data_IF_056922853594
#
_entry.id   IF_056922853594
#
_cell.length_a   1.000
_cell.length_b   1.000
_cell.length_c   1.000
_cell.angle_alpha   90.00
_cell.angle_beta   90.00
_cell.angle_gamma   90.00
#
_symmetry.space_group_name_H-M   'P 1'
#
loop_
_entity.id
_entity.type
_entity.pdbx_description
1 polymer ?
#
# COMPACT_ATOMS: atom_id res chain seq x y z
N UNK A 1 -14.99 -16.03 -8.74
CA UNK A 1 -15.30 -13.91 -8.36
C UNK A 1 -15.74 -13.26 -8.77
N UNK A 2 -17.38 -12.99 -9.44
CA UNK A 2 -17.94 -11.74 -9.65
C UNK A 2 -17.35 -10.72 -8.92
N UNK A 3 -16.30 -10.11 -9.29
CA UNK A 3 -15.98 -8.74 -8.50
C UNK A 3 -17.21 -7.44 -9.35
N UNK A 4 -18.27 -7.28 -8.66
CA UNK A 4 -19.17 -6.31 -9.41
C UNK A 4 -20.54 -5.91 -8.50
N UNK A 5 -20.39 -4.76 -7.72
CA UNK A 5 -21.76 -4.66 -6.91
C UNK A 5 -22.60 -4.01 -7.65
N UNK A 6 -24.08 -3.87 -7.43
CA UNK A 6 -24.89 -3.19 -8.99
C UNK A 6 -24.43 -2.01 -8.81
N UNK A 7 -23.44 -0.86 -7.93
CA UNK A 7 -23.54 0.76 -8.36
C UNK A 7 -21.66 0.64 -8.66
N UNK A 8 -21.37 0.14 -9.96
CA UNK A 8 -19.96 0.38 -9.97
C UNK A 8 -19.29 1.85 -9.96
N UNK A 9 -20.20 3.00 -10.72
CA UNK A 9 -20.17 4.08 -10.51
C UNK A 9 -20.08 4.86 -9.44
N UNK A 10 -20.45 4.30 -8.00
CA UNK A 10 -20.96 4.70 -7.00
C UNK A 10 -19.59 4.12 -6.27
N UNK A 11 -18.71 3.17 -6.94
CA UNK A 11 -18.07 2.47 -5.95
C UNK A 11 -16.27 3.24 -6.93
N UNK A 12 -16.48 3.44 -8.14
CA UNK A 12 -15.60 4.32 -8.86
C UNK A 12 -15.04 5.75 -8.50
N UNK A 13 -16.37 6.21 -8.34
CA UNK A 13 -16.56 7.92 -7.47
C UNK A 13 -15.67 7.77 -6.29
N UNK A 14 -16.16 6.72 -5.18
CA UNK A 14 -15.50 6.59 -3.92
C UNK A 14 -14.14 5.94 -3.75
N UNK A 15 -13.81 5.07 -4.91
CA UNK A 15 -12.17 5.04 -4.99
C UNK A 15 -11.28 6.64 -5.25
N UNK A 16 -11.66 6.87 -6.60
CA UNK A 16 -11.11 8.25 -6.64
C UNK A 16 -11.44 9.54 -5.61
N UNK A 17 -12.53 9.24 -4.82
CA UNK A 17 -12.45 10.58 -3.90
C UNK A 17 -11.36 9.71 -2.74
N UNK A 18 -10.98 8.67 -2.63
CA UNK A 18 -10.08 8.10 -1.84
C UNK A 18 -8.98 8.59 -1.74
N UNK A 19 -8.32 8.53 -3.29
CA UNK A 19 -7.39 8.36 -3.63
C UNK A 19 -6.73 10.27 -3.84
N UNK A 20 -7.76 10.67 -4.17
CA UNK A 20 -7.91 12.45 -3.82
C UNK A 20 -7.43 12.83 -2.45
N UNK A 21 -8.46 12.06 -1.27
CA UNK A 21 -8.04 12.44 -0.13
C UNK A 21 -6.32 12.22 0.33
N UNK A 22 -6.13 11.12 -0.03
CA UNK A 22 -4.92 10.62 0.16
C UNK A 22 -4.01 11.62 -0.48
N UNK A 23 -4.12 11.76 -1.44
CA UNK A 23 -3.15 12.51 -2.37
C UNK A 23 -3.15 14.20 -1.90
N UNK A 24 -3.97 15.09 -1.11
CA UNK A 24 -4.20 16.17 -0.28
C UNK A 24 -3.59 15.68 1.10
N UNK A 25 -3.91 14.88 1.88
CA UNK A 25 -3.02 14.93 2.96
C UNK A 25 -1.49 14.47 2.73
N UNK A 26 -1.15 13.77 1.80
CA UNK A 26 0.37 13.59 1.92
C UNK A 26 1.39 14.94 1.40
N UNK A 27 0.35 15.85 0.89
CA UNK A 27 0.94 16.99 0.38
C UNK A 27 1.03 18.00 1.14
N UNK A 28 0.14 17.87 2.76
CA UNK A 28 -0.12 18.77 3.81
C UNK A 28 0.51 17.82 4.98
N UNK A 29 1.30 17.09 4.81
CA UNK A 29 2.01 16.24 5.94
C UNK A 29 3.60 16.74 5.55
N UNK A 30 3.51 16.65 4.58
CA UNK A 30 4.86 17.27 3.56
C UNK A 30 5.20 18.65 3.92
N UNK A 31 4.14 18.94 3.96
CA UNK A 31 4.24 20.94 3.91
C UNK A 31 4.48 21.33 5.48
N UNK A 32 3.59 20.68 6.53
CA UNK A 32 3.34 21.53 7.55
C UNK A 32 3.76 20.41 8.58
N UNK A 33 4.22 19.00 8.10
CA UNK A 33 4.68 18.12 9.39
C UNK A 33 6.04 17.43 9.42
N UNK A 34 7.33 18.36 8.46
CA UNK A 34 8.30 17.69 8.06
C UNK A 34 9.22 17.88 9.01
N UNK A 35 9.07 18.22 10.19
CA UNK A 35 10.01 18.16 11.39
C UNK A 35 9.44 17.50 12.75
N UNK A 36 8.12 16.70 12.36
CA UNK A 36 7.13 16.15 13.12
C UNK A 36 7.90 14.70 12.96
N UNK A 37 8.46 14.05 14.19
CA UNK A 37 8.33 12.56 14.29
C UNK A 37 7.03 11.62 13.45
N UNK A 38 7.94 10.92 12.80
CA UNK A 38 6.67 9.82 11.96
C UNK A 38 5.73 8.87 12.86
N UNK A 39 6.18 8.44 13.77
CA UNK A 39 5.58 7.63 14.82
C UNK A 39 4.32 8.73 15.51
N UNK A 40 4.62 9.82 15.62
CA UNK A 40 3.81 11.11 16.15
C UNK A 40 2.32 11.37 15.58
N UNK A 41 3.22 11.45 14.02
CA UNK A 41 1.76 11.89 13.42
C UNK A 41 1.13 11.25 12.48
N UNK A 42 1.68 9.57 13.00
CA UNK A 42 0.74 8.64 12.15
C UNK A 42 -0.23 8.26 13.77
N UNK A 43 0.47 7.89 14.71
CA UNK A 43 -0.22 7.57 15.90
C UNK A 43 -1.11 8.08 16.23
N UNK A 44 -1.42 9.63 16.58
CA UNK A 44 -2.16 10.60 17.22
C UNK A 44 -3.44 10.42 16.03
N UNK A 45 -2.88 10.87 14.90
CA UNK A 45 -4.20 11.07 14.22
C UNK A 45 -5.27 9.24 13.88
N UNK A 46 -4.21 8.63 13.54
CA UNK A 46 -4.83 6.90 13.69
C UNK A 46 -5.74 7.16 15.01
N UNK A 47 -4.75 7.01 16.10
CA UNK A 47 -5.77 6.65 17.25
C UNK A 47 -7.06 7.90 17.18
N UNK A 48 -6.97 9.13 16.73
CA UNK A 48 -8.28 9.89 16.63
C UNK A 48 -9.38 9.43 15.45
N UNK A 49 -9.06 9.24 14.47
CA UNK A 49 -9.51 8.31 13.47
C UNK A 49 -10.20 6.61 13.89
N UNK A 50 -9.72 6.26 14.86
CA UNK A 50 -10.41 4.81 15.45
C UNK A 50 -11.54 4.82 16.21
N UNK A 51 -11.61 6.30 16.83
CA UNK A 51 -12.74 6.67 17.99
C UNK A 51 -13.68 7.44 17.02
N UNK A 52 -13.24 8.26 15.90
CA UNK A 52 -14.38 8.79 15.18
C UNK A 52 -15.13 7.18 14.24
N UNK A 53 -14.06 6.35 13.76
CA UNK A 53 -14.81 5.31 13.06
C UNK A 53 -15.81 4.50 13.99
N UNK A 54 -15.03 4.07 14.87
CA UNK A 54 -15.69 3.93 16.25
C UNK A 54 -17.09 4.23 16.52
N UNK A 55 -17.38 5.25 16.80
CA UNK A 55 -18.49 6.10 16.95
C UNK A 55 -19.21 5.75 15.83
N UNK A 56 -18.51 6.55 14.70
CA UNK A 56 -19.75 6.12 13.50
C UNK A 56 -20.27 4.43 12.89
N UNK A 57 -19.41 3.88 13.06
CA UNK A 57 -19.64 2.27 12.86
C UNK A 57 -20.80 2.18 14.18
N UNK A 58 -20.95 2.23 15.32
CA UNK A 58 -22.42 2.65 16.23
C UNK A 58 -23.34 3.12 15.71
N UNK A 59 -23.38 4.21 14.74
CA UNK A 59 -24.45 5.15 14.21
C UNK A 59 -24.99 4.16 12.68
N UNK A 60 -24.06 4.04 11.57
CA UNK A 60 -24.46 3.69 10.81
C UNK A 60 -24.40 2.20 10.15
N UNK A 61 -23.86 1.34 11.20
CA UNK A 61 -23.74 -0.22 10.90
C UNK A 61 -24.78 -0.73 11.56
N UNK A 62 -25.47 -2.05 11.46
CA UNK A 62 -26.20 -2.53 12.16
C UNK A 62 -25.13 -3.68 12.64
N UNK A 63 -24.98 -3.55 13.95
CA UNK A 63 -24.30 -3.74 14.95
C UNK A 63 -24.73 -5.77 15.16
N UNK A 64 -24.67 -6.69 14.75
CA UNK A 64 -24.70 -8.07 15.26
C UNK A 64 -23.63 -8.57 16.04
N UNK A 65 -23.61 -8.66 17.49
CA UNK A 65 -22.29 -8.98 18.22
C UNK A 65 -22.69 -10.39 18.10
N UNK A 66 -23.56 -11.34 17.56
CA UNK A 66 -23.69 -12.96 17.94
C UNK A 66 -22.81 -13.34 16.48
N UNK A 67 -23.03 -12.52 14.95
CA UNK A 67 -21.98 -12.56 14.43
C UNK A 67 -20.75 -12.84 14.21
N UNK A 68 -19.66 -12.28 15.50
CA UNK A 68 -18.29 -12.17 15.49
C UNK A 68 -18.15 -13.62 15.92
N UNK A 69 -17.23 -14.14 15.11
CA UNK A 69 -16.45 -15.66 15.07
C UNK A 69 -15.25 -15.35 15.70
N UNK A 70 -14.44 -16.17 16.22
CA UNK A 70 -13.43 -16.45 16.89
C UNK A 70 -12.07 -15.89 16.04
N UNK A 71 -12.48 -16.09 14.83
CA UNK A 71 -11.38 -16.09 13.78
C UNK A 71 -11.18 -14.94 13.32
N UNK A 72 -12.17 -14.29 13.26
CA UNK A 72 -12.38 -12.87 12.69
C UNK A 72 -12.12 -11.69 13.80
N UNK A 73 -11.77 -12.03 15.36
CA UNK A 73 -11.02 -11.02 16.35
C UNK A 73 -10.11 -11.30 16.36
N UNK A 74 -9.49 -12.73 16.02
CA UNK A 74 -7.57 -13.00 15.98
C UNK A 74 -7.64 -12.21 14.22
N UNK A 75 -8.14 -12.62 13.76
CA UNK A 75 -8.27 -11.56 12.60
C UNK A 75 -8.24 -10.13 12.19
N UNK A 76 -8.69 -9.21 13.40
CA UNK A 76 -8.53 -7.83 13.79
C UNK A 76 -6.98 -8.12 14.32
N UNK A 77 -7.10 -8.90 15.44
CA UNK A 77 -5.77 -8.38 16.11
C UNK A 77 -4.79 -8.79 15.37
N UNK A 78 -4.75 -9.64 14.58
CA UNK A 78 -2.91 -9.46 13.65
C UNK A 78 -3.00 -8.66 12.74
N UNK A 79 -3.93 -7.93 12.30
CA UNK A 79 -3.96 -7.21 11.54
C UNK A 79 -3.36 -5.99 12.17
N UNK A 80 -4.37 -5.73 13.43
CA UNK A 80 -3.96 -4.39 14.27
C UNK A 80 -2.63 -4.15 14.72
N UNK A 81 -2.11 -5.86 15.27
CA UNK A 81 -0.86 -5.85 15.82
C UNK A 81 0.22 -5.69 14.92
N UNK A 82 -0.03 -7.06 14.35
CA UNK A 82 1.29 -7.47 13.08
C UNK A 82 1.41 -6.69 12.32
N UNK A 83 0.42 -6.68 11.68
CA UNK A 83 0.42 -6.14 9.89
C UNK A 83 0.49 -4.71 10.33
N UNK A 84 0.11 -3.99 10.81
CA UNK A 84 0.20 -2.68 11.11
C UNK A 84 1.09 -2.36 11.93
N UNK A 85 1.25 -2.28 13.12
CA UNK A 85 2.18 -1.78 13.93
C UNK A 85 3.34 -1.98 13.62
N UNK A 86 3.54 -2.98 12.94
CA UNK A 86 4.60 -4.34 12.98
C UNK A 86 4.89 -3.68 10.80
N UNK A 87 3.97 -3.40 10.20
CA UNK A 87 4.67 -2.80 8.80
C UNK A 87 5.01 -1.56 8.62
N UNK A 88 4.40 -0.37 9.81
CA UNK A 88 4.57 0.89 9.88
C UNK A 88 5.97 1.01 10.25
N UNK A 89 6.31 0.40 11.56
CA UNK A 89 7.91 -0.03 11.86
C UNK A 89 8.90 -0.05 10.82
N UNK A 90 8.63 -1.35 10.60
CA UNK A 90 9.43 -2.02 9.30
C UNK A 90 9.78 -0.90 7.72
N UNK A 91 8.38 -0.36 7.84
CA UNK A 91 8.53 1.10 6.85
C UNK A 91 9.44 2.29 6.82
N UNK A 92 9.50 2.58 7.97
CA UNK A 92 9.86 3.97 8.94
C UNK A 92 11.53 3.06 8.66
N UNK A 93 11.84 1.86 9.14
CA UNK A 93 13.30 1.18 9.04
C UNK A 93 13.81 1.26 7.83
N UNK A 94 12.85 0.72 6.83
CA UNK A 94 13.24 1.38 5.80
C UNK A 94 13.50 2.37 4.91
N UNK A 95 12.86 3.27 5.70
CA UNK A 95 12.71 4.96 4.83
C UNK A 95 14.21 5.67 5.81
N UNK A 96 14.80 5.18 6.96
CA UNK A 96 16.06 5.37 7.42
C UNK A 96 17.21 4.78 6.29
N UNK A 97 16.95 3.71 5.85
CA UNK A 97 18.05 2.88 5.03
C UNK A 97 18.25 2.98 3.61
N UNK A 98 16.92 3.74 3.17
CA UNK A 98 16.57 3.86 1.36
C UNK A 98 15.71 5.18 0.94
N UNK A 99 15.94 5.32 -0.41
CA UNK A 99 15.61 6.55 -0.68
C UNK A 99 13.99 6.59 -0.87
N UNK A 100 13.49 7.93 -0.63
CA UNK A 100 12.20 7.53 -0.84
C UNK A 100 11.14 6.76 -2.09
N UNK A 101 11.85 7.36 -3.34
CA UNK A 101 11.65 6.35 -4.32
C UNK A 101 11.76 4.80 -4.13
N UNK A 102 13.24 4.31 -3.69
CA UNK A 102 12.81 2.88 -3.18
C UNK A 102 11.80 2.36 -2.54
N UNK A 103 11.41 3.35 -1.45
CA UNK A 103 10.84 2.98 -0.30
C UNK A 103 9.08 3.11 -1.19
N UNK A 104 8.73 3.81 -2.34
CA UNK A 104 7.47 3.83 -3.28
C UNK A 104 7.54 2.27 -3.85
N UNK A 105 9.24 1.73 -4.58
CA UNK A 105 8.52 0.51 -4.78
C UNK A 105 7.94 -0.61 -4.04
N UNK A 106 7.82 -0.79 -2.62
CA UNK A 106 7.63 -1.69 -1.95
C UNK A 106 6.14 -1.00 -2.19
N UNK A 107 5.19 -0.08 -2.37
CA UNK A 107 3.50 -0.56 -2.83
C UNK A 107 3.60 -0.86 -3.96
N UNK A 108 4.18 -1.13 -4.98
CA UNK A 108 4.20 -1.49 -6.37
C UNK A 108 4.61 -3.25 -5.78
N UNK A 109 5.62 -3.97 -5.05
CA UNK A 109 5.70 -5.47 -4.68
C UNK A 109 4.34 -5.73 -3.49
N UNK A 110 3.86 -5.23 -2.87
CA UNK A 110 2.94 -6.01 -2.12
C UNK A 110 1.95 -6.35 -2.64
N UNK A 111 1.44 -5.78 -3.60
CA UNK A 111 -0.39 -6.33 -4.19
C UNK A 111 0.48 -7.73 -4.79
N UNK A 112 1.64 -7.62 -5.54
CA UNK A 112 2.17 -8.92 -6.25
C UNK A 112 2.63 -9.96 -4.97
N UNK A 113 2.92 -9.63 -4.03
CA UNK A 113 3.40 -10.54 -2.96
C UNK A 113 2.25 -11.47 -2.35
N UNK A 114 0.86 -9.86 -1.90
CA UNK A 114 -0.43 -10.35 -1.50
C UNK A 114 -1.05 -11.11 -2.16
N UNK A 115 -0.66 -11.31 -3.52
CA UNK A 115 -1.49 -11.98 -4.87
C UNK A 115 -1.19 -13.67 -4.68
N UNK A 116 0.16 -13.74 -4.91
CA UNK A 116 0.87 -15.36 -4.61
C UNK A 116 0.99 -15.69 -3.38
N UNK A 117 0.66 -15.06 -2.15
CA UNK A 117 0.40 -15.24 -0.94
C UNK A 117 -1.53 -15.94 -0.77
N UNK A 118 -1.68 -15.03 -1.44
CA UNK A 118 -3.57 -15.74 -1.34
C UNK A 118 -3.76 -16.74 -2.16
N UNK A 119 -3.18 -16.52 -3.32
CA UNK A 119 -2.98 -18.03 -4.22
C UNK A 119 -2.36 -19.35 -3.95
N UNK A 120 -1.44 -19.22 -3.10
CA UNK A 120 -0.70 -19.73 -2.28
C UNK A 120 -1.56 -20.65 -0.82
N UNK A 121 -2.21 -20.04 0.17
CA UNK A 121 -2.69 -19.93 1.32
C UNK A 121 -4.21 -20.82 0.34
N UNK A 122 -4.84 -20.36 -0.96
CA UNK A 122 -6.63 -20.95 -1.51
C UNK A 122 -6.14 -22.17 -1.77
N UNK A 123 -4.80 -22.57 -2.23
CA UNK A 123 -4.70 -23.29 -3.56
C UNK A 123 -5.38 -23.27 -4.49
N UNK A 124 -5.07 -22.10 -5.02
CA UNK A 124 -6.09 -21.43 -6.40
C UNK A 124 -5.37 -20.91 -7.29
N UNK A 125 -5.05 -21.43 -8.60
CA UNK A 125 -4.49 -21.32 -9.44
C UNK A 125 -4.58 -19.63 -10.01
N UNK A 126 -3.54 -18.93 -10.15
CA UNK A 126 -3.33 -17.71 -10.94
C UNK A 126 -3.91 -17.34 -12.44
N UNK A 127 -5.06 -17.14 -12.70
CA UNK A 127 -5.09 -16.63 -14.07
C UNK A 127 -4.26 -16.26 -15.43
N UNK A 128 -3.88 -16.39 -16.28
CA UNK A 128 -2.82 -16.20 -17.03
C UNK A 128 -2.96 -15.25 -17.65
N UNK A 129 -4.28 -14.35 -17.66
CA UNK A 129 -3.83 -12.76 -17.97
C UNK A 129 -3.54 -11.80 -16.69
N UNK A 130 -3.94 -12.40 -15.34
CA UNK A 130 -3.00 -11.25 -14.34
C UNK A 130 -1.73 -12.16 -14.23
N UNK A 131 -0.84 -13.28 -15.01
CA UNK A 131 0.39 -13.74 -14.91
C UNK A 131 1.05 -12.62 -16.05
N UNK A 132 0.44 -12.92 -17.10
CA UNK A 132 0.65 -12.01 -18.38
C UNK A 132 1.04 -10.42 -18.00
N UNK A 133 -0.18 -9.86 -17.08
CA UNK A 133 -0.10 -8.40 -16.42
C UNK A 133 1.30 -8.40 -15.87
N UNK A 134 1.31 -9.47 -15.09
CA UNK A 134 2.67 -9.57 -13.60
C UNK A 134 3.86 -9.05 -14.50
N UNK A 135 4.28 -10.15 -15.40
CA UNK A 135 6.01 -9.94 -15.80
C UNK A 135 6.10 -8.47 -16.12
N UNK A 136 5.00 -7.63 -16.84
CA UNK A 136 5.83 -6.41 -17.33
C UNK A 136 6.18 -5.35 -15.80
N UNK A 137 4.98 -5.61 -15.30
CA UNK A 137 5.22 -4.34 -13.68
C UNK A 137 6.46 -5.12 -12.79
N UNK A 138 6.71 -6.76 -13.01
CA UNK A 138 7.67 -7.18 -12.64
C UNK A 138 9.13 -6.50 -12.66
N UNK A 139 9.33 -6.66 -14.30
CA UNK A 139 10.27 -6.39 -15.24
C UNK A 139 10.27 -4.70 -15.49
N UNK A 140 9.65 -3.73 -14.97
CA UNK A 140 9.54 -2.29 -14.83
C UNK A 140 10.08 -2.33 -13.50
N UNK A 141 9.63 -2.56 -11.98
CA UNK A 141 10.07 -2.76 -11.31
C UNK A 141 11.39 -3.00 -11.06
N UNK A 142 12.29 -4.06 -11.90
CA UNK A 142 13.86 -4.64 -12.06
C UNK A 142 14.10 -3.38 -12.68
N UNK A 143 13.71 -2.95 -13.74
CA UNK A 143 14.20 -1.70 -14.63
C UNK A 143 14.61 -0.64 -13.84
N UNK A 144 13.75 -0.34 -12.64
CA UNK A 144 13.73 0.91 -11.51
C UNK A 144 14.87 1.15 -10.83
N UNK A 145 15.58 -0.83 -10.67
CA UNK A 145 16.97 -0.92 -9.60
C UNK A 145 17.43 -0.94 -10.68
N UNK A 146 17.85 -1.09 -11.92
CA UNK A 146 19.55 -1.06 -12.71
C UNK A 146 20.21 0.22 -12.51
N UNK A 147 21.20 0.12 -12.30
CA UNK A 147 22.27 1.63 -12.53
C UNK A 147 22.04 1.93 -13.83
N UNK A 148 22.40 3.45 -13.71
CA UNK A 148 22.51 4.63 -14.77
C UNK A 148 23.67 4.13 -15.70
N UNK A 149 24.89 3.42 -15.21
CA UNK A 149 26.04 3.17 -16.12
C UNK A 149 25.81 2.17 -17.14
N UNK A 150 23.70 1.15 -17.19
CA UNK A 150 23.88 0.24 -18.16
C UNK A 150 23.60 1.18 -19.44
N UNK A 151 22.78 2.41 -18.73
CA UNK A 151 21.97 3.19 -19.69
C UNK A 151 23.12 4.29 -20.35
N UNK A 152 24.12 4.35 -19.87
CA UNK A 152 25.09 5.43 -20.46
C UNK A 152 25.93 5.25 -21.53
N UNK A 153 25.23 5.39 -22.88
CA UNK A 153 26.95 5.50 -23.57
C UNK A 153 27.60 6.21 -23.56
N UNK A 154 29.11 5.75 -23.43
CA UNK A 154 30.04 6.45 -23.42
C UNK A 154 30.33 7.44 -24.64
N UNK A 155 31.27 8.48 -23.92
CA UNK A 155 31.11 9.59 -24.85
C UNK A 155 32.36 9.21 -25.66
N UNK A 156 31.85 9.30 -27.09
CA UNK A 156 32.89 8.94 -27.94
C UNK A 156 34.01 10.13 -27.58
N UNK A 157 35.56 9.38 -27.21
CA UNK A 157 36.47 10.09 -27.29
C UNK A 157 36.89 11.26 -28.43
N UNK A 158 36.77 12.77 -28.20
CA UNK A 158 37.14 13.65 -29.25
C UNK A 158 38.66 13.03 -29.35
N UNK A 159 39.25 13.12 -30.89
CA UNK A 159 40.50 12.82 -30.67
C UNK A 159 40.61 14.01 -31.34
N UNK A 160 41.72 15.35 -31.08
CA UNK A 160 42.46 15.88 -31.04
C UNK A 160 43.34 15.75 -31.75
N UNK A 161 43.12 16.37 -33.44
CA UNK A 161 44.10 16.75 -34.45
C UNK A 161 44.18 18.09 -34.22
#
# INVERSE_FOLDING_TARGET
MKLGGENYLLGTLSLGLAVLMHSVMYVFVQKFCKDVPVLTYNAIPCFIASLLLFALSGFLEPIDIASFTSESVYAVVYLGLVASVGGIVAYFKLGQVSTPFQASICFLIFPLVALLLCAYVNDEVLSTQSILLMLPLMFGILLTKTPKTVFQRRPKAVIAD
#
